data_IF_756383185115
#
_entry.id   IF_756383185115
#
_cell.length_a   1.000
_cell.length_b   1.000
_cell.length_c   1.000
_cell.angle_alpha   90.00
_cell.angle_beta   90.00
_cell.angle_gamma   90.00
#
_symmetry.space_group_name_H-M   'P 1'
#
loop_
_entity.id
_entity.type
_entity.pdbx_description
1 polymer ?
#
# COMPACT_ATOMS: atom_id res chain seq x y z
N UNK A 1 9.44 -8.31 -1.75
CA UNK A 1 8.75 -8.33 -2.63
C UNK A 1 7.80 -9.05 -2.37
N UNK A 2 6.45 -9.15 -2.09
CA UNK A 2 5.08 -10.03 -2.42
C UNK A 2 5.21 -10.64 -3.69
N UNK A 3 5.44 -9.82 -5.09
CA UNK A 3 5.41 -10.46 -6.01
C UNK A 3 4.13 -10.11 -7.17
N UNK A 4 3.77 -11.02 -8.17
CA UNK A 4 2.42 -10.99 -8.56
C UNK A 4 1.41 -11.74 -8.03
N UNK A 5 0.59 -11.27 -7.29
CA UNK A 5 0.12 -12.41 -5.78
C UNK A 5 -1.41 -12.68 -6.65
N UNK A 6 -1.60 -12.07 -8.01
CA UNK A 6 -2.94 -12.56 -8.41
C UNK A 6 -4.34 -11.74 -7.31
N UNK A 7 -5.11 -12.47 -7.50
CA UNK A 7 -6.02 -11.48 -6.44
C UNK A 7 -5.89 -11.51 -5.46
N UNK A 8 -4.98 -12.05 -4.28
CA UNK A 8 -4.44 -12.14 -3.03
C UNK A 8 -4.09 -10.54 -3.00
N UNK A 9 -3.08 -9.76 -4.01
CA UNK A 9 -2.39 -8.53 -4.49
C UNK A 9 -3.85 -7.31 -3.46
N UNK A 10 -4.85 -7.25 -3.28
CA UNK A 10 -5.74 -6.32 -3.23
C UNK A 10 -5.27 -6.34 -1.56
N UNK A 11 -6.01 -7.61 -0.78
CA UNK A 11 -5.97 -7.29 0.85
C UNK A 11 -3.99 -7.52 0.95
N UNK A 12 -3.35 -8.12 0.31
CA UNK A 12 -2.10 -7.78 0.85
C UNK A 12 -1.82 -6.28 0.78
N UNK A 13 -1.88 -5.57 -0.33
CA UNK A 13 -1.80 -4.16 -0.17
C UNK A 13 -2.28 -3.58 1.15
N UNK A 14 -3.28 -3.68 1.14
CA UNK A 14 -4.28 -3.22 2.00
C UNK A 14 -3.95 -3.23 3.94
N UNK A 15 -3.53 -4.58 4.03
CA UNK A 15 -2.80 -4.83 5.26
C UNK A 15 -1.66 -4.03 5.53
N UNK A 16 -0.83 -3.90 4.22
CA UNK A 16 0.96 -3.17 4.16
C UNK A 16 0.37 -1.92 4.71
N UNK A 17 -0.76 -0.88 3.74
CA UNK A 17 -0.97 0.40 3.65
C UNK A 17 -1.51 0.82 5.13
N UNK A 18 -2.59 0.19 6.00
CA UNK A 18 -3.08 0.02 7.20
C UNK A 18 -2.06 -0.04 8.15
N UNK A 19 -0.63 -1.19 8.11
CA UNK A 19 0.88 -0.83 9.24
C UNK A 19 1.31 0.55 8.67
N UNK A 20 1.63 1.02 7.52
CA UNK A 20 2.49 2.22 6.88
C UNK A 20 1.66 3.14 7.73
N UNK A 21 0.09 3.53 7.91
CA UNK A 21 -0.31 4.53 8.30
C UNK A 21 -0.35 4.55 9.38
N UNK A 22 0.03 3.54 10.27
CA UNK A 22 -0.64 2.92 11.38
C UNK A 22 1.07 3.40 12.56
N UNK A 23 2.13 3.19 11.65
CA UNK A 23 3.27 3.58 11.96
C UNK A 23 3.61 5.31 11.50
N UNK A 24 3.07 5.66 10.65
CA UNK A 24 3.03 6.96 10.32
C UNK A 24 4.45 6.96 9.41
N UNK A 25 4.72 5.92 8.69
CA UNK A 25 5.82 5.65 7.98
C UNK A 25 5.64 5.29 6.57
N UNK A 26 6.33 5.40 5.79
CA UNK A 26 6.86 4.45 4.49
C UNK A 26 7.25 2.98 4.84
N UNK A 27 7.66 2.04 4.02
CA UNK A 27 8.63 1.27 4.11
C UNK A 27 10.13 2.10 3.46
N UNK A 28 11.38 1.22 3.50
CA UNK A 28 12.64 2.05 2.51
C UNK A 28 12.10 2.39 1.60
N UNK A 29 13.09 3.41 0.89
CA UNK A 29 13.29 3.19 -0.21
C UNK A 29 13.82 2.19 -1.61
N UNK A 30 12.77 1.66 -2.64
CA UNK A 30 13.00 0.18 -2.93
C UNK A 30 14.38 0.26 -4.39
N UNK A 31 14.53 1.91 -4.63
CA UNK A 31 15.43 2.10 -5.49
C UNK A 31 16.87 3.01 -4.90
N UNK A 32 17.37 3.54 -5.73
CA UNK A 32 18.63 4.46 -5.24
C UNK A 32 18.08 5.87 -5.90
N UNK A 33 17.40 6.17 -6.42
CA UNK A 33 16.91 7.25 -7.29
C UNK A 33 15.18 8.09 -6.60
N UNK A 34 14.98 6.95 -6.00
CA UNK A 34 13.83 7.09 -4.93
C UNK A 34 14.00 7.88 -3.25
N UNK A 35 13.04 9.11 -3.16
CA UNK A 35 13.44 10.10 -1.88
C UNK A 35 12.42 9.38 -0.91
N UNK A 36 13.23 9.03 0.26
CA UNK A 36 12.22 8.71 1.14
C UNK A 36 11.48 10.13 1.64
N UNK A 37 10.36 9.43 2.20
CA UNK A 37 9.20 10.21 2.70
C UNK A 37 9.55 10.73 4.12
N UNK A 38 9.73 12.28 4.29
CA UNK A 38 10.26 13.04 5.19
C UNK A 38 9.37 13.43 6.05
N UNK A 39 7.90 13.30 5.93
CA UNK A 39 6.49 13.76 6.67
C UNK A 39 6.09 12.17 6.96
N UNK A 40 5.01 12.42 8.18
CA UNK A 40 4.58 11.39 8.45
C UNK A 40 3.38 11.04 7.60
N UNK A 41 3.42 9.52 7.47
CA UNK A 41 2.04 9.31 6.75
C UNK A 41 0.93 9.44 7.46
N UNK A 42 -0.43 10.25 6.59
CA UNK A 42 -1.43 10.14 7.45
C UNK A 42 -2.42 8.94 7.01
N UNK A 43 -2.27 9.10 5.22
CA UNK A 43 -3.49 7.99 4.95
C UNK A 43 -3.01 7.21 4.00
N UNK A 44 -3.57 6.15 2.85
CA UNK A 44 -2.87 5.60 1.64
C UNK A 44 -4.30 5.17 0.96
N UNK A 45 -4.68 5.55 0.03
CA UNK A 45 -4.90 4.93 -0.95
C UNK A 45 -5.01 3.76 -1.80
N UNK A 46 -5.64 2.45 -1.73
CA UNK A 46 -4.92 1.10 -2.21
C UNK A 46 -6.16 0.96 -2.95
N UNK A 47 -5.60 1.01 -4.60
CA UNK A 47 -6.20 0.31 -5.60
C UNK A 47 -6.01 -1.35 -5.83
N UNK A 48 -6.88 -1.97 -6.41
CA UNK A 48 -6.78 -3.34 -7.30
C UNK A 48 -7.69 -3.55 -8.29
N UNK A 49 -7.03 -4.26 -8.94
CA UNK A 49 -7.61 -4.74 -10.49
C UNK A 49 -7.78 -6.35 -9.95
N UNK A 50 -8.54 -7.19 -10.68
CA UNK A 50 -8.84 -8.70 -10.78
C UNK A 50 -8.16 -9.11 -12.05
N UNK A 51 -7.50 -10.29 -11.77
CA UNK A 51 -7.18 -10.94 -13.39
C UNK A 51 -7.99 -10.70 -14.43
N UNK A 52 -9.13 -11.52 -14.09
CA UNK A 52 -10.07 -11.61 -15.50
C UNK A 52 -11.22 -10.32 -15.10
N UNK A 53 -11.66 -10.06 -13.74
CA UNK A 53 -12.41 -8.79 -13.71
C UNK A 53 -12.44 -8.49 -12.26
N UNK A 54 -13.33 -7.21 -11.92
CA UNK A 54 -13.76 -6.47 -10.80
C UNK A 54 -12.37 -5.37 -10.46
N UNK A 55 -12.43 -4.96 -9.20
CA UNK A 55 -11.95 -3.32 -9.15
C UNK A 55 -12.91 -2.73 -7.83
N UNK A 56 -10.95 -2.76 -7.40
CA UNK A 56 -11.44 -2.26 -5.70
C UNK A 56 -10.53 -0.92 -5.40
N UNK A 57 -11.08 -0.68 -4.62
CA UNK A 57 -10.21 0.54 -3.65
C UNK A 57 -10.92 0.64 -2.00
N UNK A 58 -10.09 0.88 -1.42
CA UNK A 58 -10.15 1.56 -0.38
C UNK A 58 -9.14 2.54 0.14
N UNK A 59 -10.14 3.41 0.83
CA UNK A 59 -8.99 4.65 1.84
C UNK A 59 -8.56 4.14 3.29
N UNK A 60 -7.41 4.42 3.79
CA UNK A 60 -6.73 3.89 4.55
C UNK A 60 -6.56 5.16 5.56
N UNK A 61 -7.06 5.10 7.28
CA UNK A 61 -6.66 6.54 7.68
C UNK A 61 -6.14 5.60 9.56
N UNK A 62 -5.58 5.90 10.01
CA UNK A 62 -5.37 6.15 11.80
C UNK A 62 -6.60 6.15 11.89
N UNK A 63 -7.12 5.52 12.93
CA UNK A 63 -8.37 5.76 13.98
C UNK A 63 -8.23 7.14 14.62
#
# INVERSE_FOLDING_TARGET
>A
ALGHAVEPAFPAALALAALAVNQGALFPPLERDEAPLDTKLRQAIVTGWGHWRGEAMALVTAA
#
